data_IF_478308995647
#
_entry.id   IF_478308995647
#
_cell.length_a   1.000
_cell.length_b   1.000
_cell.length_c   1.000
_cell.angle_alpha   90.00
_cell.angle_beta   90.00
_cell.angle_gamma   90.00
#
_symmetry.space_group_name_H-M   'P 1'
#
loop_
_entity.id
_entity.type
_entity.pdbx_description
1 polymer ?
#
# COMPACT_ATOMS: atom_id res chain seq x y z
N UNK A 1 24.73 1.07 19.28
CA UNK A 1 24.51 -0.55 18.80
C UNK A 1 26.01 -1.09 18.09
N UNK A 2 25.84 -2.36 18.46
CA UNK A 2 27.17 -3.28 18.18
C UNK A 2 26.92 -2.68 16.03
N UNK A 3 27.96 -2.61 15.86
CA UNK A 3 28.31 -2.63 13.85
C UNK A 3 27.81 -3.87 13.41
N UNK A 4 27.87 -5.23 14.31
CA UNK A 4 26.92 -6.09 13.21
C UNK A 4 25.68 -6.58 13.66
N UNK A 5 24.98 -5.14 14.15
CA UNK A 5 23.00 -5.63 14.05
C UNK A 5 22.73 -4.62 12.88
N UNK A 6 22.06 -5.49 12.29
CA UNK A 6 21.72 -3.89 10.72
C UNK A 6 20.08 -3.97 10.98
N UNK A 7 19.43 -4.63 12.14
CA UNK A 7 18.12 -3.39 12.34
C UNK A 7 17.98 -2.34 13.78
N UNK A 8 17.27 -1.53 13.09
CA UNK A 8 17.23 -0.91 14.00
C UNK A 8 15.36 -1.03 14.77
N UNK A 9 15.79 -1.46 15.85
CA UNK A 9 14.87 -1.76 17.47
C UNK A 9 14.41 -0.37 18.35
N UNK A 10 14.70 0.74 18.01
CA UNK A 10 14.90 1.77 18.70
C UNK A 10 13.54 2.47 17.95
N UNK A 11 13.43 3.11 16.73
CA UNK A 11 13.13 3.93 16.36
C UNK A 11 12.64 5.15 16.65
N UNK A 12 11.68 6.07 17.01
CA UNK A 12 11.38 7.17 17.32
C UNK A 12 11.28 6.98 19.08
N UNK A 13 11.43 6.08 19.63
CA UNK A 13 11.10 5.38 21.41
C UNK A 13 9.74 6.08 21.67
N UNK A 14 9.89 6.68 23.27
CA UNK A 14 9.35 7.09 23.97
C UNK A 14 8.60 8.62 23.42
N UNK A 15 9.01 8.96 23.00
CA UNK A 15 9.36 10.47 22.46
C UNK A 15 9.22 10.52 21.15
N UNK A 16 8.30 10.03 20.49
CA UNK A 16 7.92 10.06 18.71
C UNK A 16 7.88 12.08 18.19
N UNK A 17 7.82 12.49 17.28
CA UNK A 17 8.09 13.88 16.67
C UNK A 17 6.63 13.71 17.12
N UNK A 18 6.10 15.30 16.88
CA UNK A 18 4.95 16.07 16.71
C UNK A 18 4.95 15.60 15.38
N UNK A 19 3.73 15.27 14.40
CA UNK A 19 3.72 15.50 12.79
C UNK A 19 3.27 16.55 12.53
N UNK A 20 2.57 17.07 13.28
CA UNK A 20 1.62 18.98 13.12
C UNK A 20 0.72 18.30 11.32
N UNK A 21 0.21 17.54 11.88
CA UNK A 21 -0.72 17.12 10.75
C UNK A 21 -1.90 18.37 10.30
N UNK A 22 -2.06 18.82 9.16
CA UNK A 22 -2.73 19.29 8.48
C UNK A 22 -4.37 19.55 9.28
N UNK A 23 -4.73 21.26 9.59
CA UNK A 23 -5.73 21.39 10.75
C UNK A 23 -5.79 20.88 12.04
N UNK A 24 -4.46 20.95 12.31
CA UNK A 24 -4.35 19.97 13.57
C UNK A 24 -5.46 18.51 13.89
N UNK A 25 -5.07 17.97 12.93
CA UNK A 25 -5.44 16.70 13.05
C UNK A 25 -5.29 15.80 13.81
N UNK A 26 -5.55 14.90 14.76
CA UNK A 26 -4.95 13.64 15.42
C UNK A 26 -5.17 12.34 15.02
N UNK A 27 -5.16 12.67 13.84
CA UNK A 27 -4.70 11.08 12.46
C UNK A 27 -4.68 11.63 11.68
N UNK A 28 -4.11 11.31 10.66
CA UNK A 28 -3.90 11.06 9.32
C UNK A 28 -4.29 9.81 8.58
N UNK A 29 -5.70 9.33 8.13
CA UNK A 29 -6.10 8.28 7.81
C UNK A 29 -6.26 8.31 6.33
N UNK A 30 -5.30 7.11 6.01
CA UNK A 30 -5.05 6.98 4.51
C UNK A 30 -5.92 5.16 3.84
N UNK A 31 -6.14 5.62 3.02
CA UNK A 31 -6.92 4.37 2.79
C UNK A 31 -5.99 3.80 1.22
N UNK A 32 -5.50 2.58 1.30
CA UNK A 32 -4.50 2.80 -0.16
C UNK A 32 -5.55 1.05 -0.78
N UNK A 33 -5.64 1.30 -1.86
CA UNK A 33 -6.09 -0.05 -2.81
C UNK A 33 -4.93 -0.18 -3.59
N UNK A 34 -4.86 -1.72 -3.15
CA UNK A 34 -3.97 -2.65 -4.11
C UNK A 34 -4.73 -2.96 -5.27
N UNK A 35 -4.25 -2.25 -6.22
CA UNK A 35 -4.81 -2.96 -7.60
C UNK A 35 -3.47 -4.06 -8.39
N UNK A 36 -3.62 -5.11 -8.19
CA UNK A 36 -2.93 -6.14 -8.41
C UNK A 36 -3.64 -7.25 -9.84
N UNK A 37 -4.64 -7.03 -10.13
CA UNK A 37 -5.31 -7.93 -11.14
C UNK A 37 -4.92 -8.23 -12.23
N UNK A 38 -4.46 -9.41 -12.51
CA UNK A 38 -3.61 -9.23 -13.96
C UNK A 38 -2.11 -9.21 -14.15
N UNK A 39 -1.60 -9.29 -12.76
CA UNK A 39 -0.10 -9.21 -12.31
C UNK A 39 0.10 -10.28 -11.59
N UNK A 40 -0.92 -11.24 -11.07
CA UNK A 40 0.16 -12.48 -10.20
C UNK A 40 0.41 -13.22 -10.75
N UNK A 41 0.94 -14.50 -10.19
CA UNK A 41 1.29 -15.35 -10.91
C UNK A 41 0.82 -16.04 -12.06
N UNK A 42 1.20 -16.57 -13.14
CA UNK A 42 0.30 -17.02 -14.26
C UNK A 42 0.86 -18.06 -15.32
N UNK A 43 1.05 -19.12 -15.46
CA UNK A 43 1.68 -19.55 -16.42
C UNK A 43 1.98 -18.54 -17.93
N UNK A 44 0.83 -17.83 -18.19
CA UNK A 44 0.68 -17.26 -19.21
C UNK A 44 2.04 -15.90 -19.31
N UNK A 45 2.26 -15.66 -18.08
CA UNK A 45 3.42 -14.87 -17.75
C UNK A 45 5.02 -15.43 -17.83
N UNK A 46 4.91 -16.92 -18.13
CA UNK A 46 5.95 -17.38 -18.35
C UNK A 46 6.34 -17.91 -16.82
N UNK A 47 5.54 -17.76 -15.63
CA UNK A 47 5.62 -18.35 -14.48
C UNK A 47 5.55 -19.81 -14.26
N UNK A 48 6.29 -20.89 -13.72
CA UNK A 48 6.24 -22.17 -13.65
C UNK A 48 4.97 -22.40 -12.76
N UNK A 49 4.13 -21.53 -12.31
CA UNK A 49 3.26 -22.04 -11.07
C UNK A 49 2.02 -21.13 -11.51
N UNK A 50 0.57 -21.32 -10.97
CA UNK A 50 -0.71 -20.55 -10.88
C UNK A 50 -0.02 -19.49 -9.86
N UNK A 51 -1.01 -18.23 -9.39
CA UNK A 51 -1.56 -17.92 -8.55
C UNK A 51 -2.48 -18.75 -6.89
N UNK A 52 -1.40 -18.59 -5.89
CA UNK A 52 -2.65 -19.60 -4.63
C UNK A 52 -2.72 -18.09 -3.80
N UNK A 53 -1.82 -17.42 -3.68
CA UNK A 53 -2.08 -16.38 -2.32
C UNK A 53 -3.12 -15.56 -2.36
N UNK A 54 -3.75 -14.82 -1.24
CA UNK A 54 -4.60 -14.13 -1.13
C UNK A 54 -5.51 -13.96 -2.23
N UNK A 55 -6.56 -14.69 -1.63
CA UNK A 55 -7.65 -15.58 -2.31
C UNK A 55 -8.77 -16.64 -0.99
N UNK A 56 -10.21 -16.16 -1.55
CA UNK A 56 -11.08 -16.92 -1.15
C UNK A 56 -10.87 -18.69 -1.06
N UNK A 57 -10.28 -19.18 -1.69
CA UNK A 57 -9.96 -20.13 -2.09
C UNK A 57 -8.96 -21.29 -0.77
N UNK A 58 -10.08 -21.86 0.06
CA UNK A 58 -8.94 -22.16 1.32
C UNK A 58 -7.80 -23.46 1.09
N UNK A 59 -6.87 -23.15 1.50
CA UNK A 59 -5.47 -24.29 1.65
C UNK A 59 -5.32 -23.71 -0.13
N UNK A 60 -5.65 -22.73 -0.82
CA UNK A 60 -4.99 -23.18 -2.08
C UNK A 60 -3.36 -23.42 -2.59
N UNK A 61 -3.43 -24.41 -3.23
CA UNK A 61 -1.73 -24.80 -3.99
C UNK A 61 -1.85 -23.95 -5.29
N UNK A 62 -0.06 -23.53 -5.62
CA UNK A 62 -0.31 -23.37 -6.84
C UNK A 62 -0.23 -24.90 -7.63
N UNK A 63 -0.90 -24.92 -8.79
CA UNK A 63 -1.03 -25.60 -10.16
C UNK A 63 0.36 -25.23 -10.78
N UNK A 64 1.22 -26.52 -10.69
CA UNK A 64 2.26 -26.53 -11.36
C UNK A 64 2.29 -26.67 -12.80
N UNK A 65 2.79 -25.72 -14.22
CA UNK A 65 2.70 -25.67 -15.31
C UNK A 65 1.08 -25.80 -15.74
N UNK A 66 0.25 -25.29 -15.25
CA UNK A 66 -1.34 -25.71 -15.37
C UNK A 66 -1.42 -24.59 -14.96
N UNK A 67 -2.74 -23.51 -15.40
CA UNK A 67 -3.60 -22.29 -15.24
C UNK A 67 -4.69 -22.83 -13.77
N UNK A 68 -4.97 -22.10 -13.21
CA UNK A 68 -5.95 -22.27 -12.11
C UNK A 68 -7.07 -21.67 -12.64
N UNK A 69 -8.31 -21.98 -13.11
CA UNK A 69 -9.60 -20.88 -13.57
C UNK A 69 -9.91 -20.09 -12.90
N UNK A 70 -10.39 -21.15 -11.52
CA UNK A 70 -11.08 -20.38 -10.26
C UNK A 70 -10.52 -19.76 -10.09
N UNK A 71 -8.92 -19.59 -9.32
CA UNK A 71 -7.91 -18.32 -9.21
C UNK A 71 -8.06 -16.93 -10.46
N UNK A 72 -8.06 -17.34 -11.62
CA UNK A 72 -7.75 -16.14 -12.25
C UNK A 72 -9.43 -15.23 -12.27
N UNK A 73 -10.95 -16.22 -12.13
CA UNK A 73 -11.59 -15.92 -12.07
C UNK A 73 -12.01 -14.79 -10.62
N UNK A 74 -11.78 -15.32 -9.56
CA UNK A 74 -11.34 -14.33 -8.44
C UNK A 74 -10.63 -13.10 -8.37
N UNK A 75 -9.28 -12.97 -9.69
CA UNK A 75 -8.49 -11.63 -9.21
C UNK A 75 -9.43 -11.35 -10.84
N UNK A 76 -9.86 -11.27 -11.72
CA UNK A 76 -10.39 -10.88 -13.24
C UNK A 76 -12.01 -10.26 -11.91
N UNK A 77 -12.59 -10.59 -10.80
CA UNK A 77 -13.81 -9.94 -10.11
C UNK A 77 -13.42 -8.92 -9.84
N UNK A 78 -11.82 -8.85 -9.13
CA UNK A 78 -11.62 -7.45 -8.86
C UNK A 78 -11.33 -6.34 -9.84
N UNK A 79 -10.90 -6.86 -11.03
CA UNK A 79 -10.78 -5.57 -12.38
C UNK A 79 -12.07 -5.05 -12.73
N UNK A 80 -13.09 -6.43 -12.87
CA UNK A 80 -14.21 -6.19 -13.52
C UNK A 80 -15.66 -5.92 -13.07
N UNK A 81 -15.26 -5.91 -11.48
CA UNK A 81 -16.66 -5.67 -10.70
C UNK A 81 -16.01 -4.86 -9.44
N UNK A 82 -14.86 -5.34 -8.66
CA UNK A 82 -15.06 -5.00 -7.66
C UNK A 82 -14.28 -3.56 -7.28
N UNK A 83 -13.70 -2.97 -8.23
CA UNK A 83 -12.79 -1.95 -8.20
C UNK A 83 -13.64 -0.64 -8.62
N UNK A 84 -14.89 -0.90 -9.79
CA UNK A 84 -15.42 0.00 -10.17
C UNK A 84 -16.46 0.52 -8.31
N UNK A 85 -17.15 -0.23 -7.67
CA UNK A 85 -17.58 -0.59 -6.50
C UNK A 85 -16.51 0.32 -5.50
N UNK A 86 -15.19 -0.25 -5.27
CA UNK A 86 -14.98 0.86 -4.66
C UNK A 86 -14.37 2.17 -4.94
N UNK A 87 -14.73 2.39 -5.82
CA UNK A 87 -13.98 3.81 -6.45
C UNK A 87 -14.99 4.87 -6.47
N UNK A 88 -16.36 3.65 -6.61
CA UNK A 88 -17.51 4.63 -6.33
C UNK A 88 -17.99 4.83 -5.16
N UNK A 89 -17.98 4.04 -4.13
CA UNK A 89 -18.43 4.41 -2.80
C UNK A 89 -17.30 5.83 -2.36
N UNK A 90 -15.78 6.10 -2.38
CA UNK A 90 -15.14 6.69 -2.20
C UNK A 90 -15.34 7.97 -2.93
N UNK A 91 -15.49 8.33 -4.11
CA UNK A 91 -16.34 9.27 -4.73
C UNK A 91 -17.70 9.57 -4.15
N UNK A 92 -18.20 8.89 -3.48
CA UNK A 92 -19.69 8.87 -2.67
C UNK A 92 -18.88 9.68 -1.06
N UNK A 93 -18.32 9.56 -0.85
CA UNK A 93 -17.76 10.15 0.55
C UNK A 93 -16.77 11.20 0.37
N UNK A 94 -16.28 11.75 -0.83
CA UNK A 94 -15.47 12.47 -1.66
C UNK A 94 -13.98 11.99 -0.66
N UNK A 95 -13.56 11.31 -0.54
CA UNK A 95 -12.31 10.53 -0.08
C UNK A 95 -10.85 10.74 -0.88
N UNK A 96 -9.96 10.71 -1.14
CA UNK A 96 -8.74 10.40 -1.93
C UNK A 96 -8.48 8.96 -1.14
N UNK A 97 -7.47 8.42 -2.67
CA UNK A 97 -7.15 7.12 -2.36
C UNK A 97 -5.57 6.67 -2.76
N UNK A 98 -4.83 6.72 -2.19
CA UNK A 98 -3.49 5.63 -2.91
C UNK A 98 -3.29 4.53 -3.26
N UNK A 99 -3.53 4.45 -4.90
CA UNK A 99 -3.14 3.38 -5.75
C UNK A 99 -2.17 2.92 -5.19
N UNK A 100 -1.98 1.54 -5.06
CA UNK A 100 -0.99 0.65 -5.26
C UNK A 100 -1.33 0.24 -6.70
N UNK A 101 -0.54 0.23 -7.40
CA UNK A 101 -0.94 -0.06 -9.30
C UNK A 101 0.58 -1.18 -9.75
N UNK A 102 -0.01 -2.55 -9.66
CA UNK A 102 0.83 -3.23 -10.60
C UNK A 102 1.20 -3.29 -11.96
N UNK A 103 2.08 -2.54 -12.40
CA UNK A 103 2.14 -1.82 -13.53
C UNK A 103 1.42 -3.01 -14.87
N UNK A 104 1.96 -4.05 -14.72
CA UNK A 104 1.48 -4.75 -15.76
C UNK A 104 -0.22 -4.99 -15.86
N UNK A 105 -0.57 -5.16 -14.48
CA UNK A 105 -1.93 -5.15 -14.04
C UNK A 105 -2.83 -3.90 -15.27
N UNK A 106 -2.11 -2.44 -14.50
CA UNK A 106 -2.71 -1.51 -14.96
C UNK A 106 -2.33 -1.47 -16.92
N UNK A 107 -1.38 -2.49 -16.99
CA UNK A 107 -1.21 -1.95 -18.94
C UNK A 107 -2.94 -3.30 -19.15
N UNK A 108 -3.10 -4.20 -18.76
CA UNK A 108 -4.34 -4.81 -19.10
C UNK A 108 -5.78 -3.87 -18.85
N UNK A 109 -5.98 -3.13 -18.00
CA UNK A 109 -6.88 -2.35 -17.72
C UNK A 109 -6.74 -0.57 -17.96
N UNK A 110 -6.08 0.03 -18.73
CA UNK A 110 -6.13 1.37 -18.85
C UNK A 110 -7.34 1.85 -18.46
N UNK A 111 -8.36 2.08 -19.09
CA UNK A 111 -9.57 2.76 -18.43
C UNK A 111 -9.52 2.74 -16.96
N UNK A 112 -9.57 1.96 -16.35
CA UNK A 112 -9.68 1.85 -14.70
C UNK A 112 -8.70 2.98 -14.00
N UNK A 113 -7.44 2.52 -14.62
CA UNK A 113 -6.16 3.71 -14.43
C UNK A 113 -6.57 5.22 -14.60
N UNK A 114 -7.06 5.53 -15.73
CA UNK A 114 -7.68 6.99 -16.06
C UNK A 114 -8.85 7.18 -15.21
N UNK A 115 -9.74 6.37 -15.31
CA UNK A 115 -10.54 6.78 -13.80
C UNK A 115 -10.04 6.71 -12.94
N UNK A 116 -9.01 6.04 -12.33
CA UNK A 116 -8.51 6.78 -10.77
C UNK A 116 -7.76 8.20 -10.73
N UNK A 117 -6.95 7.89 -11.90
CA UNK A 117 -6.34 9.78 -11.75
C UNK A 117 -7.74 10.69 -12.28
N UNK A 118 -8.60 10.44 -12.84
CA UNK A 118 -9.42 11.31 -13.33
C UNK A 118 -10.54 12.04 -11.77
N UNK A 119 -10.15 10.81 -11.04
CA UNK A 119 -10.56 11.09 -9.97
C UNK A 119 -9.76 11.74 -8.65
N UNK A 120 -8.75 12.11 -9.07
CA UNK A 120 -7.63 12.55 -8.26
C UNK A 120 -7.51 11.62 -7.23
N UNK A 121 -7.14 10.41 -7.24
CA UNK A 121 -6.44 9.44 -6.60
C UNK A 121 -4.69 9.42 -6.93
N UNK A 122 -3.71 9.44 -6.01
CA UNK A 122 -2.47 8.88 -6.24
C UNK A 122 -2.50 7.92 -6.95
N UNK A 123 -1.49 7.59 -7.99
CA UNK A 123 -1.12 5.71 -8.51
C UNK A 123 0.38 6.18 -8.03
N UNK A 124 0.51 5.59 -7.29
CA UNK A 124 1.63 4.99 -6.69
C UNK A 124 2.36 3.78 -7.23
N UNK A 125 3.35 3.08 -7.49
CA UNK A 125 4.42 2.14 -8.12
C UNK A 125 4.00 0.80 -7.07
N UNK A 126 3.32 -0.46 -7.60
CA UNK A 126 3.14 -1.56 -6.94
C UNK A 126 4.18 -2.43 -7.53
N UNK A 127 5.55 -2.26 -8.11
CA UNK A 127 6.10 -2.87 -8.95
C UNK A 127 5.85 -3.25 -10.42
N UNK A 128 6.39 -3.73 -11.34
CA UNK A 128 5.86 -4.30 -12.57
C UNK A 128 4.46 -5.48 -12.48
N UNK A 129 5.31 -6.61 -11.36
CA UNK A 129 4.56 -7.76 -11.36
C UNK A 129 3.83 -8.02 -9.67
N UNK A 130 3.36 -9.03 -9.35
CA UNK A 130 2.50 -9.27 -8.09
C UNK A 130 3.49 -10.94 -7.88
N UNK A 131 4.61 -10.79 -7.74
CA UNK A 131 5.59 -11.89 -7.51
C UNK A 131 6.48 -11.69 -6.02
N UNK A 132 7.20 -12.93 -5.69
CA UNK A 132 8.20 -12.38 -4.74
C UNK A 132 9.49 -12.33 -5.58
N UNK A 133 9.88 -11.05 -4.81
CA UNK A 133 11.44 -10.37 -5.36
C UNK A 133 12.14 -11.01 -4.30
N UNK A 134 12.05 -11.74 -3.04
CA UNK A 134 13.55 -12.30 -2.26
C UNK A 134 14.43 -12.90 -2.95
N UNK A 135 14.25 -13.66 -3.79
CA UNK A 135 15.25 -14.58 -4.85
C UNK A 135 15.41 -14.07 -6.08
N UNK A 136 15.17 -13.19 -6.80
CA UNK A 136 15.20 -12.23 -7.99
C UNK A 136 16.53 -11.94 -7.51
N UNK A 137 16.95 -11.78 -9.15
CA UNK A 137 18.12 -11.83 -9.71
C UNK A 137 18.45 -9.87 -9.75
N UNK A 138 19.21 -9.43 -9.05
CA UNK A 138 19.35 -7.98 -9.09
C UNK A 138 18.96 -7.19 -10.23
N UNK A 139 19.46 -7.41 -11.37
CA UNK A 139 19.22 -7.21 -12.72
C UNK A 139 17.76 -7.17 -13.27
N UNK A 140 17.12 -8.26 -13.04
CA UNK A 140 15.75 -8.51 -13.46
C UNK A 140 15.22 -7.46 -12.41
N UNK A 141 15.68 -7.71 -11.09
CA UNK A 141 14.53 -6.36 -10.60
C UNK A 141 13.97 -5.26 -10.55
N UNK A 142 15.63 -4.99 -11.09
CA UNK A 142 16.04 -3.12 -11.52
C UNK A 142 15.33 -3.42 -12.89
N UNK A 143 15.83 -4.13 -13.96
CA UNK A 143 14.45 -3.81 -15.04
C UNK A 143 13.18 -3.98 -15.06
N UNK A 144 12.32 -4.56 -14.06
CA UNK A 144 11.04 -4.60 -13.47
C UNK A 144 10.83 -3.15 -12.94
N UNK A 145 11.62 -2.63 -11.69
CA UNK A 145 11.14 -1.15 -11.43
C UNK A 145 11.20 -0.46 -12.29
N UNK A 146 12.02 -0.37 -13.44
CA UNK A 146 12.08 0.84 -14.38
C UNK A 146 10.60 0.55 -15.60
N UNK A 147 10.81 -0.71 -15.84
CA UNK A 147 9.19 -0.88 -16.39
C UNK A 147 8.08 -0.37 -16.09
N UNK A 148 7.98 -0.78 -14.81
CA UNK A 148 6.60 -0.17 -13.70
C UNK A 148 6.59 1.31 -14.08
N UNK A 149 7.60 1.80 -13.89
CA UNK A 149 7.89 3.55 -14.21
C UNK A 149 7.63 3.87 -15.37
N UNK A 150 8.23 3.38 -16.41
CA UNK A 150 7.79 3.74 -17.66
C UNK A 150 6.28 3.24 -18.11
N UNK A 151 5.90 2.00 -17.77
CA UNK A 151 4.31 1.30 -17.73
C UNK A 151 3.11 2.96 -17.49
N UNK A 152 3.35 2.97 -15.83
CA UNK A 152 2.61 3.93 -15.07
C UNK A 152 2.88 5.19 -15.64
N UNK A 153 3.80 5.61 -16.15
CA UNK A 153 4.31 7.07 -16.58
C UNK A 153 3.87 7.30 -17.95
N UNK A 154 4.00 6.53 -18.85
CA UNK A 154 2.49 6.30 -20.19
C UNK A 154 1.20 6.69 -19.61
N UNK A 155 0.74 5.62 -18.69
CA UNK A 155 -0.75 5.50 -18.91
C UNK A 155 -1.14 6.84 -17.70
N UNK A 156 -0.49 7.36 -16.78
CA UNK A 156 -0.96 8.38 -16.25
C UNK A 156 -0.56 9.89 -16.96
N UNK A 157 0.81 9.84 -17.61
CA UNK A 157 0.93 11.26 -18.12
C UNK A 157 2.43 11.39 -17.07
N UNK A 158 2.26 11.10 -15.71
CA UNK A 158 3.08 11.43 -14.83
C UNK A 158 3.94 10.17 -13.90
N UNK A 159 4.92 10.53 -13.61
CA UNK A 159 5.77 9.58 -13.43
C UNK A 159 5.25 8.76 -11.48
N UNK A 160 4.89 7.61 -11.10
CA UNK A 160 4.58 7.87 -9.49
C UNK A 160 5.76 7.87 -8.43
N UNK A 161 5.20 8.64 -7.65
CA UNK A 161 6.32 9.47 -6.57
C UNK A 161 6.48 8.18 -5.46
N UNK A 162 5.57 7.77 -5.36
CA UNK A 162 5.92 6.42 -4.37
C UNK A 162 6.14 5.06 -5.01
N UNK A 163 6.74 4.06 -4.35
CA UNK A 163 7.06 2.76 -4.29
C UNK A 163 6.60 1.72 -3.24
N UNK A 164 6.21 0.82 -3.36
CA UNK A 164 5.88 -0.06 -2.73
C UNK A 164 5.93 -1.23 -3.33
N UNK A 165 6.41 -2.91 -2.88
CA UNK A 165 6.13 -4.16 -3.58
C UNK A 165 5.50 -5.35 -2.68
N UNK A 166 5.85 -4.94 -1.32
CA UNK A 166 5.14 -5.54 -0.56
C UNK A 166 5.91 -7.32 -0.05
N UNK A 167 6.41 -7.76 -1.20
CA UNK A 167 6.96 -9.05 -1.75
C UNK A 167 8.23 -8.69 -1.44
N UNK A 168 9.21 -7.79 -1.00
CA UNK A 168 10.57 -7.25 -1.55
C UNK A 168 11.57 -8.00 -0.99
N UNK A 169 12.48 -8.03 -2.13
CA UNK A 169 13.81 -8.60 -1.76
C UNK A 169 14.84 -7.58 -0.74
N UNK A 170 16.08 -8.54 -0.83
CA UNK A 170 17.20 -7.80 -0.04
C UNK A 170 17.97 -6.65 -0.85
N UNK A 171 17.41 -6.49 -2.27
CA UNK A 171 18.49 -5.28 -3.28
C UNK A 171 16.82 -4.06 -3.03
N UNK A 172 15.58 -4.27 -2.85
CA UNK A 172 14.67 -3.56 -3.31
C UNK A 172 14.45 -2.56 -3.11
N UNK A 173 14.90 -1.91 -1.07
CA UNK A 173 15.22 -0.62 -0.95
C UNK A 173 16.26 0.51 -1.25
N UNK A 174 17.01 -0.85 -1.60
CA UNK A 174 18.55 0.09 -2.31
C UNK A 174 18.52 0.52 -3.89
N UNK A 175 17.90 -0.61 -4.31
CA UNK A 175 17.47 -0.20 -5.84
C UNK A 175 16.16 1.07 -6.12
N UNK A 176 15.26 1.30 -5.34
CA UNK A 176 14.44 2.18 -5.20
C UNK A 176 15.21 3.39 -4.92
N UNK A 177 15.94 3.34 -4.09
CA UNK A 177 16.64 5.09 -3.52
C UNK A 177 17.77 5.19 -4.64
N UNK A 178 18.84 3.99 -5.33
CA UNK A 178 19.62 4.68 -6.22
C UNK A 178 18.65 4.97 -7.54
N UNK A 179 17.71 4.78 -7.80
CA UNK A 179 16.85 5.29 -8.79
C UNK A 179 16.80 6.55 -8.76
N UNK A 180 16.40 6.61 -7.00
CA UNK A 180 16.50 8.28 -7.08
C UNK A 180 15.24 9.29 -7.29
N UNK A 181 14.33 8.90 -7.89
CA UNK A 181 13.08 9.32 -8.37
C UNK A 181 11.71 9.27 -7.56
N UNK A 182 12.08 8.39 -6.66
CA UNK A 182 10.45 8.35 -5.63
C UNK A 182 11.22 9.35 -4.54
N UNK A 183 9.73 9.93 -4.26
CA UNK A 183 9.69 10.52 -2.89
C UNK A 183 9.91 10.07 -1.74
N UNK A 184 9.17 8.48 -1.64
CA UNK A 184 8.86 8.14 -0.52
C UNK A 184 8.96 6.26 -1.05
N UNK A 185 9.05 5.57 -0.02
CA UNK A 185 8.76 3.67 0.01
C UNK A 185 7.84 3.29 0.85
N UNK A 186 7.43 2.55 0.80
CA UNK A 186 6.34 1.76 1.91
C UNK A 186 6.58 0.28 2.12
N UNK A 187 7.56 0.11 1.97
CA UNK A 187 8.06 -1.25 2.06
C UNK A 187 8.53 -1.86 3.52
N UNK A 188 8.08 -1.04 4.49
CA UNK A 188 8.10 -1.33 5.75
C UNK A 188 7.00 -1.15 6.62
N UNK A 189 6.36 -2.06 8.08
CA UNK A 189 5.65 -2.00 9.10
C UNK A 189 5.77 -2.14 10.44
N UNK A 190 6.94 -1.26 10.96
CA UNK A 190 7.75 -0.90 11.60
C UNK A 190 7.07 0.11 12.62
N UNK A 191 6.21 1.47 11.94
CA UNK A 191 6.38 2.25 13.00
C UNK A 191 4.64 2.89 12.44
N UNK A 192 4.44 3.90 13.02
CA UNK A 192 2.98 4.72 13.13
C UNK A 192 3.07 6.25 12.49
N UNK A 193 4.76 6.29 12.22
CA UNK A 193 5.12 7.55 11.26
C UNK A 193 5.71 7.53 10.29
N UNK A 194 6.25 8.73 9.49
CA UNK A 194 7.35 8.12 8.73
C UNK A 194 8.33 8.37 8.78
N UNK A 195 9.43 8.40 9.02
CA UNK A 195 11.01 8.05 9.29
C UNK A 195 12.19 8.48 7.77
N UNK A 196 13.06 9.10 8.22
CA UNK A 196 14.12 8.91 7.11
C UNK A 196 14.69 7.73 6.98
N UNK A 197 15.04 7.23 6.05
CA UNK A 197 15.92 6.12 5.95
C UNK A 197 17.38 6.61 6.46
N UNK A 198 17.65 5.42 7.50
CA UNK A 198 19.20 6.10 8.26
C UNK A 198 20.37 5.22 7.56
N UNK A 199 20.40 4.18 6.78
CA UNK A 199 20.77 3.31 6.07
C UNK A 199 21.14 4.01 4.80
N UNK A 200 20.96 4.96 4.10
CA UNK A 200 21.04 5.34 2.71
C UNK A 200 22.38 5.08 1.92
N UNK A 201 22.65 4.12 1.36
CA UNK A 201 24.08 4.26 0.59
C UNK A 201 23.94 5.62 -0.55
N UNK A 202 23.29 5.91 -0.70
CA UNK A 202 22.80 7.04 -1.80
C UNK A 202 23.69 8.35 -1.14
N UNK A 203 23.94 8.69 -0.06
CA UNK A 203 24.20 10.28 0.66
C UNK A 203 22.85 10.85 0.24
N UNK A 204 22.01 10.82 -0.33
CA UNK A 204 20.40 11.67 -0.63
C UNK A 204 19.24 11.45 0.09
N UNK A 205 18.36 12.06 0.85
CA UNK A 205 17.46 12.09 1.79
C UNK A 205 16.54 10.50 1.07
N UNK A 206 16.29 9.71 1.45
CA UNK A 206 14.89 9.15 1.41
C UNK A 206 14.15 8.49 2.08
N UNK A 207 12.57 8.91 2.39
CA UNK A 207 11.63 9.24 3.24
C UNK A 207 11.08 7.33 3.25
N UNK A 208 10.66 6.92 4.03
CA UNK A 208 9.73 5.94 4.64
C UNK A 208 8.52 5.81 5.21
N UNK A 209 7.45 5.90 4.13
CA UNK A 209 6.41 6.02 5.13
C UNK A 209 5.19 4.67 5.34
N UNK A 210 5.81 4.04 6.54
CA UNK A 210 4.92 2.45 7.11
C UNK A 210 3.75 2.09 6.34
N UNK A 211 3.46 1.06 6.14
CA UNK A 211 2.38 0.35 5.66
C UNK A 211 1.75 -0.64 6.85
N UNK A 212 0.57 -1.35 6.55
CA UNK A 212 0.05 -2.00 7.16
C UNK A 212 -0.67 -3.72 7.06
N UNK A 213 -0.72 -4.64 7.65
CA UNK A 213 -1.01 -5.83 7.54
C UNK A 213 -1.87 -6.14 8.28
N UNK A 214 -2.02 -5.21 9.25
CA UNK A 214 -3.54 -5.38 10.79
C UNK A 214 -5.00 -4.98 10.11
N UNK A 215 -4.92 -3.60 9.85
CA UNK A 215 -5.91 -3.03 9.32
C UNK A 215 -5.66 -3.24 7.69
N UNK A 216 -5.75 -3.82 7.29
CA UNK A 216 -5.75 -4.57 6.01
C UNK A 216 -6.71 -5.82 5.64
N UNK A 217 -7.47 -5.56 4.36
CA UNK A 217 -8.63 -6.79 4.28
C UNK A 217 -8.22 -8.00 3.53
N UNK A 218 -6.86 -8.09 3.37
CA UNK A 218 -6.32 -9.43 3.15
C UNK A 218 -6.26 -10.72 4.39
N UNK A 219 -6.96 -10.07 5.58
CA UNK A 219 -7.42 -11.05 6.79
C UNK A 219 -8.09 -11.49 6.28
N UNK A 220 -9.46 -11.05 5.45
CA UNK A 220 -10.56 -12.03 5.57
C UNK A 220 -10.45 -13.51 4.49
N UNK A 221 -8.65 -13.53 4.04
CA UNK A 221 -8.56 -14.75 3.63
C UNK A 221 -7.49 -15.62 4.65
N UNK A 222 -7.34 -15.38 5.47
CA UNK A 222 -6.24 -15.84 6.28
C UNK A 222 -7.50 -16.56 7.29
N UNK A 223 -6.22 -17.77 8.12
CA UNK A 223 -7.34 -18.81 8.86
C UNK A 223 -7.96 -18.09 10.08
N UNK A 224 -6.87 -17.30 10.58
CA UNK A 224 -7.42 -16.66 11.85
C UNK A 224 -7.67 -15.35 11.52
N UNK A 225 -8.48 -14.59 10.54
CA UNK A 225 -8.62 -13.31 9.90
C UNK A 225 -10.10 -12.98 10.26
N UNK A 226 -10.78 -12.40 9.32
CA UNK A 226 -11.77 -11.41 9.23
C UNK A 226 -12.91 -12.47 8.69
N UNK A 227 -14.22 -12.93 9.58
CA UNK A 227 -14.86 -14.07 9.30
C UNK A 227 -16.02 -13.56 8.39
N UNK A 228 -16.58 -12.06 9.19
CA UNK A 228 -17.76 -11.10 8.99
C UNK A 228 -17.12 -9.75 8.31
N UNK A 229 -18.00 -9.01 8.01
CA UNK A 229 -17.79 -7.74 8.02
C UNK A 229 -17.77 -6.62 9.31
N UNK A 230 -18.47 -7.30 10.18
CA UNK A 230 -18.51 -6.30 11.33
C UNK A 230 -17.13 -6.85 11.89
N UNK A 231 -16.18 -8.10 12.14
CA UNK A 231 -15.05 -8.55 12.23
C UNK A 231 -13.68 -7.21 11.96
N UNK A 232 -13.96 -6.74 10.50
CA UNK A 232 -13.32 -5.94 9.87
C UNK A 232 -13.50 -4.04 10.41
N UNK A 233 -15.04 -4.60 10.53
CA UNK A 233 -15.27 -2.83 11.43
C UNK A 233 -15.03 -2.33 12.51
N UNK A 234 -15.19 -3.70 13.33
CA UNK A 234 -14.91 -3.59 14.62
C UNK A 234 -12.90 -2.94 15.05
N UNK A 235 -12.46 -4.00 14.59
CA UNK A 235 -10.70 -3.84 14.29
C UNK A 235 -10.41 -2.57 13.75
N UNK A 236 -10.91 -2.07 12.33
CA UNK A 236 -10.56 -0.83 12.04
C UNK A 236 -11.01 0.62 13.26
N UNK A 237 -12.09 0.53 13.29
CA UNK A 237 -12.73 1.50 14.43
C UNK A 237 -12.01 1.31 16.14
N UNK A 238 -11.28 -0.06 16.54
CA UNK A 238 -10.66 -0.04 17.58
C UNK A 238 -9.38 0.62 17.39
N UNK A 239 -8.67 0.22 16.43
CA UNK A 239 -7.30 1.09 15.99
C UNK A 239 -7.74 2.26 15.92
N UNK A 240 -8.67 2.95 14.98
CA UNK A 240 -9.26 3.93 14.80
C UNK A 240 -9.29 5.04 16.21
N UNK A 241 -9.74 4.27 17.62
CA UNK A 241 -10.03 5.03 18.53
C UNK A 241 -9.03 5.32 19.36
N UNK A 242 -8.01 4.05 19.55
CA UNK A 242 -6.69 4.30 19.86
C UNK A 242 -6.04 5.00 19.29
N UNK A 243 -5.69 5.36 18.05
CA UNK A 243 -4.21 6.25 17.66
C UNK A 243 -5.28 7.61 17.78
N UNK A 244 -6.72 7.95 17.71
CA UNK A 244 -7.33 9.20 17.66
C UNK A 244 -7.45 9.64 19.08
N UNK A 245 -7.15 8.61 20.12
CA UNK A 245 -7.36 9.44 21.35
C UNK A 245 -5.89 9.40 21.75
N UNK A 246 -4.41 8.95 21.39
CA UNK A 246 -3.51 9.06 21.72
C UNK A 246 -3.10 10.50 20.73
N UNK A 247 -3.90 10.91 19.41
CA UNK A 247 -3.60 11.82 18.78
C UNK A 247 -3.91 13.09 19.05
N UNK A 248 -4.43 13.37 20.91
CA UNK A 248 -4.63 14.57 21.27
C UNK A 248 -3.10 14.59 21.83
N UNK A 249 -2.39 14.34 22.14
CA UNK A 249 -1.11 14.70 22.82
C UNK A 249 0.25 14.12 21.34
N UNK A 250 0.03 13.06 20.82
CA UNK A 250 0.93 12.06 20.03
C UNK A 250 -0.03 11.58 18.49
N UNK A 251 -0.22 12.52 17.91
CA UNK A 251 -1.15 12.58 16.78
C UNK A 251 0.05 11.38 15.52
N UNK A 252 -0.87 10.40 14.87
CA UNK A 252 -0.09 9.22 14.44
C UNK A 252 -0.84 9.06 13.12
N UNK A 253 -0.33 8.32 11.92
CA UNK A 253 -0.71 8.09 10.86
C UNK A 253 -1.81 6.88 11.08
N UNK A 254 -2.67 5.85 10.56
CA UNK A 254 -3.38 5.28 10.22
C UNK A 254 -3.56 4.55 8.79
N UNK A 255 -3.11 3.81 8.46
CA UNK A 255 -3.11 3.18 7.01
C UNK A 255 -4.50 1.74 7.34
N UNK A 256 -5.08 2.22 5.77
CA UNK A 256 -6.19 0.88 5.58
C UNK A 256 -5.75 0.20 4.20
N UNK A 257 -5.88 -0.74 4.08
CA UNK A 257 -5.06 -1.43 2.95
C UNK A 257 -6.49 -2.24 2.60
N UNK A 258 -7.10 -2.27 1.39
CA UNK A 258 -7.75 -2.58 0.37
C UNK A 258 -7.37 -3.49 -0.66
N UNK A 259 -7.93 -4.50 -1.28
CA UNK A 259 -7.96 -5.24 -2.90
C UNK A 259 -9.25 -5.05 -2.94
N UNK A 260 -9.37 -5.31 -4.27
CA UNK A 260 -10.05 -4.99 -5.28
C UNK A 260 -11.23 -6.36 -4.96
N UNK A 261 -10.19 -7.44 -5.03
CA UNK A 261 -10.95 -8.59 -5.30
C UNK A 261 -12.21 -9.01 -3.76
N UNK A 262 -11.12 -8.57 -2.83
CA UNK A 262 -11.32 -8.49 -1.62
C UNK A 262 -12.29 -7.40 -0.76
N UNK A 263 -12.65 -6.32 -0.41
CA UNK A 263 -13.48 -5.46 0.12
C UNK A 263 -14.39 -5.32 -1.13
N UNK A 264 -13.90 -5.49 -2.42
CA UNK A 264 -14.90 -5.53 -3.26
C UNK A 264 -16.08 -5.82 -3.71
N UNK A 265 -15.82 -7.19 -2.86
CA UNK A 265 -17.35 -7.71 -2.43
C UNK A 265 -18.07 -7.27 -1.22
N UNK A 266 -19.91 -7.12 -2.25
CA UNK A 266 -20.64 -6.38 -1.59
C UNK A 266 -20.90 -6.30 0.14
N UNK A 267 -20.77 -7.62 0.49
CA UNK A 267 -21.29 -8.30 1.99
C UNK A 267 -19.81 -6.94 2.85
N UNK A 268 -18.49 -6.95 2.41
CA UNK A 268 -17.32 -6.64 3.06
C UNK A 268 -17.62 -5.28 2.68
N UNK A 269 -17.92 -4.85 1.16
CA UNK A 269 -17.95 -3.12 1.00
C UNK A 269 -18.50 -2.64 2.31
N UNK A 270 -19.61 -3.46 2.67
CA UNK A 270 -20.69 -2.58 3.26
C UNK A 270 -20.24 -2.34 5.22
N UNK A 271 -19.26 -3.22 4.91
CA UNK A 271 -18.04 -3.03 6.63
C UNK A 271 -17.54 -1.55 6.35
N UNK A 272 -16.47 -1.79 5.23
CA UNK A 272 -15.75 -0.65 4.70
C UNK A 272 -16.56 0.98 4.97
N UNK A 273 -17.90 0.74 4.36
CA UNK A 273 -18.55 2.25 4.24
C UNK A 273 -19.18 2.30 5.56
N UNK A 274 -19.53 1.52 6.56
CA UNK A 274 -20.11 1.95 7.86
C UNK A 274 -18.08 2.37 8.82
N UNK A 275 -16.84 2.13 7.70
CA UNK A 275 -15.91 2.63 9.25
C UNK A 275 -15.80 4.05 8.53
N UNK A 276 -15.76 3.99 7.34
CA UNK A 276 -15.73 5.33 6.40
C UNK A 276 -17.17 7.34 7.28
N UNK A 277 -18.10 6.31 7.21
CA UNK A 277 -19.07 6.77 7.93
C UNK A 277 -18.35 7.32 9.30
N UNK A 278 -18.37 5.99 10.26
CA UNK A 278 -17.24 6.41 11.59
C UNK A 278 -16.27 7.49 11.58
N UNK A 279 -15.88 7.42 10.70
CA UNK A 279 -14.37 8.09 10.84
C UNK A 279 -14.45 9.44 10.10
N UNK A 280 -15.70 9.61 9.08
CA UNK A 280 -16.28 10.98 9.37
C UNK A 280 -16.52 11.47 10.25
N UNK A 281 -17.36 11.10 10.91
CA UNK A 281 -18.22 11.38 12.55
C UNK A 281 -17.61 12.43 13.35
N UNK A 282 -15.85 12.07 12.90
CA UNK A 282 -15.23 12.67 13.98
C UNK A 282 -14.41 14.06 13.33
N UNK A 283 -14.12 15.07 14.30
CA UNK A 283 -13.16 16.16 13.81
C UNK A 283 -11.93 16.17 13.91
N UNK A 284 -11.06 16.28 13.43
CA UNK A 284 -9.69 16.60 13.40
C UNK A 284 -8.83 15.24 12.73
N UNK A 285 -9.46 14.74 12.00
CA UNK A 285 -9.15 13.51 11.05
C UNK A 285 -8.94 14.03 9.32
N UNK A 286 -7.25 14.22 9.23
CA UNK A 286 -7.26 14.49 8.20
C UNK A 286 -6.90 13.18 7.25
N UNK A 287 -8.31 12.80 6.19
CA UNK A 287 -8.60 12.06 5.03
C UNK A 287 -6.96 12.34 3.78
N UNK A 288 -6.48 11.57 3.77
CA UNK A 288 -4.51 11.37 3.25
C UNK A 288 -4.45 10.79 2.20
N UNK A 289 -4.02 11.36 0.91
CA UNK A 289 -3.11 10.09 0.15
C UNK A 289 -1.60 10.51 0.89
N UNK A 290 -0.80 8.88 0.52
CA UNK A 290 0.96 9.18 0.98
C UNK A 290 1.02 9.86 0.60
N UNK A 291 1.39 10.68 -0.88
CA UNK A 291 2.15 11.28 -1.42
C UNK A 291 1.80 12.72 -0.47
N UNK A 292 0.66 13.20 -0.06
CA UNK A 292 0.91 14.17 0.61
C UNK A 292 0.99 13.95 2.16
N UNK A 293 1.16 12.85 2.68
CA UNK A 293 1.75 12.83 4.05
C UNK A 293 3.23 12.89 3.62
N UNK A 294 3.64 12.12 2.44
CA UNK A 294 5.58 12.17 2.04
C UNK A 294 5.45 13.99 2.41
N UNK A 295 5.08 15.19 1.30
CA UNK A 295 5.01 16.08 1.41
C UNK A 295 5.29 17.11 2.41
N UNK A 296 4.02 16.76 3.11
CA UNK A 296 4.00 17.00 4.50
C UNK A 296 5.42 17.15 5.74
N UNK A 297 5.28 15.97 5.55
CA UNK A 297 6.56 15.44 6.76
C UNK A 297 7.77 16.11 6.15
N UNK A 298 7.67 15.91 4.82
CA UNK A 298 9.59 16.62 4.08
C UNK A 298 9.40 18.01 4.24
N UNK A 299 7.99 18.80 4.41
CA UNK A 299 8.01 20.25 4.74
C UNK A 299 8.58 20.76 6.62
N UNK A 300 7.75 19.92 7.10
CA UNK A 300 8.09 19.68 8.70
C UNK A 300 9.17 19.46 9.11
N UNK A 301 9.53 18.13 8.78
CA UNK A 301 10.67 17.43 9.39
C UNK A 301 11.71 17.11 8.00
N UNK A 302 12.08 18.71 7.39
CA UNK A 302 13.37 17.91 6.85
C UNK A 302 14.56 17.44 7.36
N UNK A 303 15.13 16.37 6.10
CA UNK A 303 15.82 15.74 6.46
C UNK A 303 17.30 16.71 6.65
N UNK A 304 18.18 16.05 7.99
CA UNK A 304 18.89 17.19 8.65
C UNK A 304 20.44 16.46 8.55
N UNK A 305 20.27 15.42 7.07
CA UNK A 305 21.50 14.59 7.25
C UNK A 305 21.44 13.34 8.63
N UNK A 306 22.74 12.30 8.16
CA UNK A 306 22.51 11.90 8.89
C UNK A 306 23.71 12.49 9.73
N UNK A 307 23.81 12.53 11.19
CA UNK A 307 24.56 12.70 12.21
C UNK A 307 25.65 11.75 12.29
N UNK A 308 27.15 12.28 11.96
CA UNK A 308 28.03 10.96 12.02
C UNK A 308 28.53 10.95 13.20
#
# INVERSE_FOLDING_TARGET
MSADYPRDLIGYGINPPHPHWPGNARIALSFVLNYEEGGERNILHGDKESEAFLSEMVAAQPLQGARNMSMESLYEYGSRAGVWRILKLFKEFDIPLTIFAVAMAAQRHPDVIRAMVEAGHEICSHGYRWIDYQYMDEAQEREHMLEAIRILTELTGERPLGWYTGRTGPNTRRLVMEEGGFLYDCDTYDDDLPYWEPNNPTGKPHLVIPYTLDTNDMRFTQVQGFNKGDDFFEYLKDAFDVLYAEGAEAPKMLSIGLHCRLIGRPGRLASLKRFIEYAKSHEQVWFSRRVDIARHWQETHPYQGTAK
#
